data_IF_729232970410
#
_entry.id   IF_729232970410
#
_cell.length_a   1.000
_cell.length_b   1.000
_cell.length_c   1.000
_cell.angle_alpha   90.00
_cell.angle_beta   90.00
_cell.angle_gamma   90.00
#
_symmetry.space_group_name_H-M   'P 1'
#
loop_
_entity.id
_entity.type
_entity.pdbx_description
1 polymer ?
#
# COMPACT_ATOMS: atom_id res chain seq x y z
N UNK A 1 37.12 15.19 36.92
CA UNK A 1 35.37 15.34 36.56
C UNK A 1 35.33 15.79 35.15
N UNK A 2 34.22 15.66 34.46
CA UNK A 2 33.82 16.08 33.05
C UNK A 2 34.34 15.20 32.17
N UNK A 3 33.25 15.19 31.32
CA UNK A 3 31.78 15.09 31.54
C UNK A 3 31.17 13.95 30.16
N UNK A 4 30.47 13.35 30.41
CA UNK A 4 29.95 12.25 29.54
C UNK A 4 28.94 12.92 28.71
N UNK A 5 29.24 13.22 27.15
CA UNK A 5 28.32 13.52 26.87
C UNK A 5 27.70 12.43 26.24
N UNK A 6 26.47 12.87 26.49
CA UNK A 6 24.88 12.12 26.31
C UNK A 6 24.82 11.93 25.33
N UNK A 7 24.72 10.83 24.27
CA UNK A 7 24.75 11.24 22.77
C UNK A 7 23.20 10.86 22.70
N UNK A 8 22.18 11.95 22.36
CA UNK A 8 20.79 11.55 22.20
C UNK A 8 20.44 11.13 20.79
N UNK A 9 19.83 9.89 21.43
CA UNK A 9 19.48 9.29 20.29
C UNK A 9 18.18 10.20 19.13
N UNK A 10 18.44 9.78 17.65
CA UNK A 10 17.37 10.20 17.08
C UNK A 10 16.77 9.25 16.68
N UNK A 11 15.42 8.98 17.46
CA UNK A 11 14.16 8.40 17.33
C UNK A 11 13.18 9.13 16.50
N UNK A 12 13.40 10.33 16.15
CA UNK A 12 11.78 11.24 16.45
C UNK A 12 11.71 10.63 14.82
N UNK A 13 11.88 9.88 13.73
CA UNK A 13 11.80 10.35 12.75
C UNK A 13 10.85 8.90 11.79
N UNK A 14 10.86 7.79 12.86
CA UNK A 14 10.26 6.60 12.59
C UNK A 14 8.70 6.57 12.79
N UNK A 15 7.89 7.35 14.24
CA UNK A 15 7.05 7.19 14.45
C UNK A 15 5.98 8.07 13.23
N UNK A 16 6.49 8.88 13.02
CA UNK A 16 5.63 10.26 12.14
C UNK A 16 5.36 9.60 10.65
N UNK A 17 6.68 8.41 10.13
CA UNK A 17 6.61 7.61 9.22
C UNK A 17 5.63 6.63 9.35
N UNK A 18 5.26 6.17 11.09
CA UNK A 18 4.48 5.27 10.59
C UNK A 18 2.82 5.73 10.63
N UNK A 19 2.60 6.88 11.15
CA UNK A 19 1.60 7.19 11.30
C UNK A 19 0.84 7.83 9.59
N UNK A 20 1.68 8.07 8.97
CA UNK A 20 1.53 8.56 7.48
C UNK A 20 1.51 7.54 6.77
N UNK A 21 1.94 6.18 7.11
CA UNK A 21 1.51 4.29 6.40
C UNK A 21 0.27 4.59 6.61
N UNK A 22 0.12 4.30 8.20
CA UNK A 22 -1.51 3.83 8.47
C UNK A 22 -2.19 4.31 7.96
N UNK A 23 -2.33 6.02 7.91
CA UNK A 23 -3.29 6.56 7.32
C UNK A 23 -3.48 6.47 5.74
N UNK A 24 -2.32 6.06 5.14
CA UNK A 24 -2.28 5.79 3.67
C UNK A 24 -3.24 4.57 3.58
N UNK A 25 -2.58 3.47 4.31
CA UNK A 25 -3.35 2.30 3.77
C UNK A 25 -4.66 2.14 4.07
N UNK A 26 -5.19 3.13 5.30
CA UNK A 26 -6.68 3.34 6.00
C UNK A 26 -7.66 3.85 4.69
N UNK A 27 -6.72 4.74 3.91
CA UNK A 27 -7.17 5.32 2.76
C UNK A 27 -7.47 4.48 1.00
N UNK A 28 -5.92 3.44 1.22
CA UNK A 28 -6.09 2.26 -0.08
C UNK A 28 -7.30 1.20 0.96
N UNK A 29 -7.63 1.22 1.70
CA UNK A 29 -8.37 0.25 2.00
C UNK A 29 -9.99 0.67 1.69
N UNK A 30 -10.48 2.19 2.10
CA UNK A 30 -11.78 2.46 1.63
C UNK A 30 -12.07 2.64 0.38
N UNK A 31 -10.72 3.04 -0.54
CA UNK A 31 -10.94 2.91 -1.85
C UNK A 31 -11.21 1.58 -2.65
N UNK A 32 -10.46 0.37 -1.91
CA UNK A 32 -11.20 -1.11 -2.55
C UNK A 32 -12.54 -1.16 -1.75
N UNK A 33 -13.02 -0.84 -1.15
CA UNK A 33 -14.44 -0.87 -0.86
C UNK A 33 -15.09 -0.64 -1.51
N UNK A 34 -14.71 1.05 -1.46
CA UNK A 34 -15.61 2.01 -2.86
C UNK A 34 -15.46 1.47 -4.15
N UNK A 35 -14.57 0.94 -4.99
CA UNK A 35 -14.47 0.23 -6.24
C UNK A 35 -15.18 -1.17 -5.99
N UNK A 36 -15.37 -2.11 -5.39
CA UNK A 36 -16.09 -3.00 -5.25
C UNK A 36 -17.62 -3.07 -4.99
N UNK A 37 -17.86 -2.12 -3.80
CA UNK A 37 -19.19 -1.64 -4.01
C UNK A 37 -19.78 -0.36 -4.99
N UNK A 38 -20.05 0.65 -4.43
CA UNK A 38 -20.73 1.78 -5.41
C UNK A 38 -19.77 2.30 -6.39
N UNK A 39 -18.19 1.89 -6.51
CA UNK A 39 -17.24 2.68 -7.04
C UNK A 39 -18.10 1.79 -8.73
N UNK A 40 -18.58 0.98 -8.94
CA UNK A 40 -18.43 0.49 -10.17
C UNK A 40 -17.09 0.02 -11.07
N UNK A 41 -16.24 -0.69 -10.03
CA UNK A 41 -14.99 -0.76 -10.63
C UNK A 41 -14.55 -0.59 -11.05
N UNK A 42 -14.44 1.14 -11.31
CA UNK A 42 -13.73 2.04 -11.82
C UNK A 42 -12.61 2.95 -11.68
N UNK A 43 -11.54 2.29 -11.73
CA UNK A 43 -9.84 2.60 -11.38
C UNK A 43 -9.75 3.48 -11.15
N UNK A 44 -9.78 5.18 -11.43
CA UNK A 44 -9.74 6.19 -11.55
C UNK A 44 -10.17 6.37 -9.94
N UNK A 45 -10.79 5.88 -9.17
CA UNK A 45 -11.28 5.49 -7.80
C UNK A 45 -9.93 5.05 -7.11
N UNK A 46 -9.02 4.30 -7.43
CA UNK A 46 -8.40 3.65 -6.76
C UNK A 46 -7.19 4.95 -6.90
N UNK A 47 -6.83 5.08 -5.63
CA UNK A 47 -5.25 5.66 -5.19
C UNK A 47 -4.18 5.30 -6.01
N UNK A 48 -3.85 3.84 -6.78
CA UNK A 48 -2.96 3.74 -7.11
C UNK A 48 -3.32 3.96 -8.89
N UNK A 49 -4.66 3.64 -9.21
CA UNK A 49 -5.32 4.14 -10.67
C UNK A 49 -5.15 2.86 -11.35
N UNK A 50 -4.55 1.50 -10.51
CA UNK A 50 -4.41 0.35 -11.35
C UNK A 50 -5.08 -0.87 -9.65
N UNK A 51 -5.42 -2.09 -10.55
CA UNK A 51 -5.83 -3.26 -9.22
C UNK A 51 -4.40 -3.58 -8.26
N UNK A 52 -3.57 -3.93 -9.45
CA UNK A 52 -2.53 -4.79 -9.17
C UNK A 52 -1.52 -3.54 -8.27
N UNK A 53 -1.44 -2.22 -8.83
CA UNK A 53 -0.58 -1.58 -7.58
C UNK A 53 -1.07 -1.61 -6.50
N UNK A 54 -2.45 -0.82 -6.72
CA UNK A 54 -3.19 -0.87 -5.12
C UNK A 54 -3.07 -1.74 -4.15
N UNK A 55 -3.33 -3.19 -4.42
CA UNK A 55 -2.99 -4.51 -3.60
C UNK A 55 -1.85 -4.64 -3.15
N UNK A 56 -0.47 -4.01 -4.21
CA UNK A 56 0.91 -4.23 -3.94
C UNK A 56 1.52 -3.44 -2.87
N UNK A 57 0.70 -2.55 -3.28
CA UNK A 57 0.77 -0.95 -2.48
C UNK A 57 0.72 -0.93 -0.85
N UNK A 58 -0.91 -2.05 -1.04
CA UNK A 58 -1.09 -2.49 0.45
C UNK A 58 -0.32 -3.24 1.36
N UNK A 59 0.23 -4.58 0.36
CA UNK A 59 0.82 -5.40 1.07
C UNK A 59 1.86 -4.85 1.82
N UNK A 60 3.24 -4.01 0.82
CA UNK A 60 3.68 -3.63 1.19
C UNK A 60 3.54 -2.43 2.16
N UNK A 61 3.06 -1.73 2.50
CA UNK A 61 2.45 -0.73 3.42
C UNK A 61 2.59 -1.95 5.07
N UNK A 62 1.54 -3.00 4.48
CA UNK A 62 0.87 -3.88 6.02
C UNK A 62 2.25 -4.44 6.82
N UNK A 63 3.32 -5.15 5.10
CA UNK A 63 4.61 -5.40 6.08
C UNK A 63 5.52 -4.66 7.08
N UNK A 64 5.17 -3.36 6.25
CA UNK A 64 6.28 -2.24 6.77
C UNK A 64 5.74 -2.08 8.37
N UNK A 65 4.82 -2.06 8.87
CA UNK A 65 4.41 -1.65 10.52
C UNK A 65 4.88 -2.52 11.12
N UNK A 66 5.63 -2.33 12.21
CA UNK A 66 5.98 -3.05 13.23
C UNK A 66 5.07 -3.65 14.17
N UNK A 67 3.68 -3.09 14.12
CA UNK A 67 2.76 -3.31 14.56
C UNK A 67 1.37 -3.18 13.66
N UNK A 68 1.09 -4.34 13.97
CA UNK A 68 0.12 -4.92 12.72
C UNK A 68 -1.41 -4.21 13.47
N UNK A 69 -1.69 -3.14 12.15
CA UNK A 69 -3.33 -2.24 12.41
C UNK A 69 -4.84 -3.28 12.67
N UNK A 70 -5.23 -3.27 13.97
CA UNK A 70 -6.38 -4.35 14.18
C UNK A 70 -7.67 -4.48 13.17
N UNK A 71 -7.79 -3.02 12.66
CA UNK A 71 -8.93 -3.12 11.65
C UNK A 71 -8.48 -3.86 10.19
N UNK A 72 -7.57 -4.27 9.74
CA UNK A 72 -7.11 -4.68 8.24
C UNK A 72 -6.48 -6.15 8.40
N UNK A 73 -6.20 -6.92 8.11
CA UNK A 73 -5.22 -8.44 7.84
C UNK A 73 -4.67 -8.51 7.11
N UNK A 74 -3.87 -9.12 6.89
CA UNK A 74 -3.23 -9.36 5.17
C UNK A 74 -4.39 -10.29 4.74
N UNK A 75 -4.79 -11.01 5.26
CA UNK A 75 -5.91 -11.74 4.97
C UNK A 75 -7.37 -11.29 3.87
N UNK A 76 -7.28 -9.93 4.90
CA UNK A 76 -8.32 -9.10 4.19
C UNK A 76 -7.66 -8.53 2.95
N UNK A 77 -6.55 -8.21 2.77
CA UNK A 77 -5.83 -7.92 1.80
C UNK A 77 -5.82 -8.90 0.48
N UNK A 78 -5.84 -9.79 0.83
CA UNK A 78 -5.91 -10.47 -0.20
C UNK A 78 -7.02 -10.91 -0.76
N UNK A 79 -8.29 -11.03 -0.12
CA UNK A 79 -9.49 -11.17 0.11
C UNK A 79 -9.59 -9.81 -1.20
N UNK A 80 -9.22 -8.28 -1.14
CA UNK A 80 -9.67 -7.42 -1.75
C UNK A 80 -8.99 -7.81 -3.54
N UNK A 81 -7.59 -8.57 -2.95
CA UNK A 81 -6.60 -8.93 -4.31
C UNK A 81 -7.84 -10.02 -5.04
N UNK A 82 -7.96 -10.66 -4.53
CA UNK A 82 -9.07 -11.98 -5.36
C UNK A 82 -10.27 -11.35 -5.79
N UNK A 83 -11.10 -10.14 -5.29
CA UNK A 83 -11.65 -9.77 -6.05
C UNK A 83 -11.62 -8.62 -6.87
N UNK A 84 -10.39 -8.08 -6.53
CA UNK A 84 -10.49 -6.69 -7.84
C UNK A 84 -9.44 -7.68 -8.89
N UNK A 85 -8.45 -8.65 -8.64
CA UNK A 85 -7.68 -8.79 -10.12
C UNK A 85 -7.98 -10.27 -9.81
N UNK A 86 -9.61 -10.26 -10.81
CA UNK A 86 -9.73 -11.64 -11.01
C UNK A 86 -8.89 -13.09 -11.73
N UNK A 87 -8.47 -13.57 -11.62
CA UNK A 87 -7.41 -14.15 -12.43
C UNK A 87 -7.78 -14.27 -13.73
N UNK A 88 -7.19 -13.10 -14.28
CA UNK A 88 -6.58 -13.01 -15.65
C UNK A 88 -5.67 -12.74 -15.60
N UNK A 89 -4.61 -13.64 -16.06
CA UNK A 89 -2.84 -13.76 -16.38
C UNK A 89 -2.18 -12.57 -16.49
N UNK A 90 -1.21 -12.36 -15.98
CA UNK A 90 -0.26 -11.52 -15.99
C UNK A 90 -0.19 -10.47 -16.88
N UNK A 91 -0.55 -9.45 -17.35
CA UNK A 91 -0.57 -8.79 -18.66
C UNK A 91 1.21 -8.60 -18.30
N UNK A 92 1.78 -8.87 -19.23
CA UNK A 92 3.52 -8.61 -19.89
C UNK A 92 3.29 -7.51 -20.64
N UNK A 93 3.00 -5.96 -19.85
CA UNK A 93 3.12 -4.58 -20.38
C UNK A 93 4.06 -3.84 -18.92
N UNK A 94 5.47 -4.70 -19.45
CA UNK A 94 7.04 -3.83 -18.80
C UNK A 94 7.23 -3.60 -19.62
N UNK A 95 7.29 -2.12 -20.94
CA UNK A 95 8.37 -1.43 -21.46
C UNK A 95 9.70 -2.39 -22.52
N UNK A 96 9.18 -2.16 -24.15
CA UNK A 96 9.84 -1.74 -24.78
C UNK A 96 10.29 -2.49 -25.84
N UNK A 97 10.33 -2.31 -27.33
CA UNK A 97 10.38 -0.93 -27.47
C UNK A 97 9.52 -1.07 -29.21
N UNK A 98 8.92 0.51 -30.00
CA UNK A 98 8.72 0.94 -31.06
C UNK A 98 9.77 0.19 -32.54
N UNK A 99 9.46 -0.58 -33.06
CA UNK A 99 10.58 -0.50 -34.24
C UNK A 99 10.54 0.43 -34.96
N UNK A 100 11.72 1.04 -35.62
CA UNK A 100 12.96 2.08 -36.36
C UNK A 100 12.70 1.48 -37.64
N UNK A 101 11.94 1.60 -38.41
CA UNK A 101 11.49 2.04 -40.32
C UNK A 101 11.70 3.16 -40.22
#
# INVERSE_FOLDING_TARGET
MRALTRTIEMTQTDDSRDVFNYQLLARLQQDCEYYLGFGHRAKKHLWAGDEAEQIQKMKELYEGFSEKPEWLTLEDIERYEAAMITAVEPSPSASTPLPKD
#
